data_IF_053158590772
#
_entry.id   IF_053158590772
#
_cell.length_a   1.000
_cell.length_b   1.000
_cell.length_c   1.000
_cell.angle_alpha   90.00
_cell.angle_beta   90.00
_cell.angle_gamma   90.00
#
_symmetry.space_group_name_H-M   'P 1'
#
loop_
_entity.id
_entity.type
_entity.pdbx_description
1 polymer ?
#
# COMPACT_ATOMS: atom_id res chain seq x y z
N UNK A 1 11.90 4.21 -11.28
CA UNK A 1 11.69 5.08 -10.16
C UNK A 1 11.42 3.86 -9.03
N UNK A 2 13.02 3.11 -8.53
CA UNK A 2 13.35 2.23 -7.97
C UNK A 2 12.19 2.62 -6.26
N UNK A 3 11.46 1.14 -6.27
CA UNK A 3 10.70 1.14 -5.04
C UNK A 3 11.12 0.25 -3.93
N UNK A 4 11.01 0.52 -2.70
CA UNK A 4 11.30 -0.11 -1.59
C UNK A 4 9.97 -0.65 -0.95
N UNK A 5 10.29 -1.98 -1.04
CA UNK A 5 9.15 -2.94 0.07
C UNK A 5 10.03 -2.99 1.76
N UNK A 6 9.30 -2.07 2.13
CA UNK A 6 9.91 -2.99 3.67
C UNK A 6 9.60 -3.95 3.87
N UNK A 7 8.70 -4.50 3.41
CA UNK A 7 8.34 -6.73 3.65
C UNK A 7 8.43 -7.05 2.02
N UNK A 8 9.25 -8.24 2.41
CA UNK A 8 9.73 -9.02 1.18
C UNK A 8 8.60 -9.85 0.88
N UNK A 9 7.50 -9.81 1.26
CA UNK A 9 6.35 -10.59 1.09
C UNK A 9 5.33 -10.18 0.62
N UNK A 10 5.57 -8.75 0.63
CA UNK A 10 4.85 -7.71 0.05
C UNK A 10 5.26 -7.67 -1.55
N UNK A 11 6.82 -7.43 -1.71
CA UNK A 11 7.35 -7.60 -2.92
C UNK A 11 7.54 -8.71 -3.96
N UNK A 12 7.12 -9.76 -3.46
CA UNK A 12 7.29 -11.62 -3.85
C UNK A 12 5.44 -11.39 -4.58
N UNK A 13 4.65 -11.03 -3.75
CA UNK A 13 3.29 -10.55 -3.37
C UNK A 13 3.02 -10.07 -5.21
N UNK A 14 3.88 -8.70 -5.69
CA UNK A 14 3.53 -8.16 -7.15
C UNK A 14 4.27 -8.83 -8.09
N UNK A 15 5.47 -9.59 -7.63
CA UNK A 15 6.50 -10.10 -8.50
C UNK A 15 5.82 -11.46 -9.03
N UNK A 16 5.40 -12.55 -8.07
CA UNK A 16 5.18 -13.43 -7.88
C UNK A 16 3.48 -13.63 -8.19
N UNK A 17 2.75 -14.01 -9.46
CA UNK A 17 1.01 -14.05 -9.78
C UNK A 17 0.67 -15.53 -8.48
N UNK A 18 1.31 -16.55 -8.68
CA UNK A 18 0.48 -17.73 -7.83
C UNK A 18 1.19 -17.56 -5.94
N UNK A 19 2.10 -15.98 -6.06
CA UNK A 19 2.39 -16.44 -4.76
C UNK A 19 1.28 -15.91 -3.69
N UNK A 20 1.24 -16.14 -2.64
CA UNK A 20 0.14 -15.31 -1.84
C UNK A 20 0.88 -15.72 -0.22
N UNK A 21 0.86 -14.65 0.86
CA UNK A 21 1.38 -14.97 1.59
C UNK A 21 0.54 -15.68 2.77
N UNK A 22 1.03 -16.26 4.18
CA UNK A 22 0.15 -16.82 4.85
C UNK A 22 -1.20 -16.38 5.69
N UNK A 23 -2.40 -16.87 5.36
CA UNK A 23 -3.66 -16.39 6.03
C UNK A 23 -4.07 -15.02 5.64
N UNK A 24 -3.65 -14.71 3.84
CA UNK A 24 -4.03 -14.29 2.70
C UNK A 24 -4.93 -14.71 1.61
N UNK A 25 -6.00 -13.87 1.65
CA UNK A 25 -7.05 -14.40 0.83
C UNK A 25 -6.60 -14.24 -0.70
N UNK A 26 -7.50 -14.40 -1.82
CA UNK A 26 -7.27 -14.45 -2.81
C UNK A 26 -7.53 -13.04 -3.57
N UNK A 27 -8.88 -12.91 -2.90
CA UNK A 27 -9.50 -11.39 -2.96
C UNK A 27 -8.44 -10.27 -2.34
N UNK A 28 -7.77 -10.59 -1.32
CA UNK A 28 -6.88 -9.59 -0.82
C UNK A 28 -5.81 -9.49 -1.47
N UNK A 29 -4.74 -10.73 -2.29
CA UNK A 29 -3.93 -10.81 -2.71
C UNK A 29 -4.09 -9.62 -3.42
N UNK A 30 -5.31 -9.93 -4.53
CA UNK A 30 -5.81 -8.82 -5.77
C UNK A 30 -5.92 -7.79 -5.57
N UNK A 31 -7.00 -7.17 -4.51
CA UNK A 31 -6.48 -6.00 -4.53
C UNK A 31 -5.37 -4.99 -3.88
N UNK A 32 -4.58 -6.04 -2.95
CA UNK A 32 -3.41 -5.33 -2.99
C UNK A 32 -2.62 -5.28 -4.43
N UNK A 33 -2.32 -6.07 -5.36
CA UNK A 33 -2.06 -6.07 -6.47
C UNK A 33 -2.60 -4.87 -7.11
N UNK A 34 -3.54 -4.35 -7.09
CA UNK A 34 -4.56 -3.26 -7.77
C UNK A 34 -4.00 -1.99 -6.92
N UNK A 35 -3.57 -2.45 -5.76
CA UNK A 35 -3.26 -1.23 -4.76
C UNK A 35 -2.08 -0.25 -5.31
N UNK A 36 -0.83 -1.51 -5.69
CA UNK A 36 0.49 -1.10 -5.88
C UNK A 36 0.42 -0.73 -7.59
N UNK A 37 -0.35 -1.60 -8.59
CA UNK A 37 -0.41 -0.94 -9.64
C UNK A 37 -0.81 0.47 -9.69
N UNK A 38 -1.91 0.46 -9.20
CA UNK A 38 -2.56 2.30 -8.92
C UNK A 38 -1.79 3.06 -8.70
N UNK A 39 -0.80 2.99 -7.46
CA UNK A 39 0.37 3.57 -7.43
C UNK A 39 1.66 3.76 -8.15
N UNK A 40 1.33 2.84 -9.41
CA UNK A 40 2.49 2.80 -10.39
C UNK A 40 2.03 3.84 -11.22
N UNK A 41 1.02 3.66 -11.17
CA UNK A 41 0.09 5.01 -12.23
C UNK A 41 0.16 6.32 -11.96
N UNK A 42 -0.09 6.22 -10.15
CA UNK A 42 0.27 7.45 -9.55
C UNK A 42 1.58 8.55 -9.88
N UNK A 43 1.54 9.65 -10.60
CA UNK A 43 2.36 10.18 -10.94
C UNK A 43 2.72 11.41 -9.45
N UNK A 44 2.08 11.49 -8.28
CA UNK A 44 1.57 12.34 -7.50
C UNK A 44 0.84 11.53 -6.12
N UNK A 45 1.42 11.91 -5.09
CA UNK A 45 0.60 11.46 -3.82
C UNK A 45 -0.42 12.20 -3.78
N UNK A 46 -0.90 12.82 -4.46
CA UNK A 46 -2.49 13.57 -4.49
C UNK A 46 -3.39 12.41 -5.27
N UNK A 47 -2.54 12.20 -6.51
CA UNK A 47 -3.50 11.52 -7.36
C UNK A 47 -3.70 9.94 -6.63
N UNK A 48 -3.06 9.35 -6.04
CA UNK A 48 -2.66 7.96 -5.23
C UNK A 48 -4.09 8.46 -3.89
N UNK A 49 -3.93 9.48 -3.07
CA UNK A 49 -5.37 9.72 -2.47
C UNK A 49 -6.69 9.89 -3.24
N UNK A 50 -6.77 10.56 -4.08
CA UNK A 50 -7.72 10.53 -4.82
C UNK A 50 -8.62 9.30 -5.45
N UNK A 51 -8.09 8.28 -5.19
CA UNK A 51 -8.25 7.04 -5.63
C UNK A 51 -9.51 6.58 -4.86
N UNK A 52 -10.39 6.76 -4.89
CA UNK A 52 -11.57 6.22 -3.76
C UNK A 52 -11.29 4.91 -3.73
N UNK A 53 -11.17 3.85 -4.44
CA UNK A 53 -11.24 2.73 -5.13
C UNK A 53 -10.23 2.08 -3.82
N UNK A 54 -9.40 3.04 -3.37
CA UNK A 54 -8.15 1.70 -2.67
C UNK A 54 -8.42 2.26 -1.30
N UNK A 55 -9.59 2.95 -0.89
CA UNK A 55 -10.30 3.13 0.45
C UNK A 55 -8.96 4.19 1.16
N UNK A 56 -7.98 5.08 0.81
CA UNK A 56 -6.58 5.40 0.88
C UNK A 56 -7.05 6.50 1.97
N UNK A 57 -6.50 6.93 3.44
CA UNK A 57 -7.11 7.67 4.17
C UNK A 57 -5.05 8.40 4.26
N UNK A 58 -5.25 9.51 4.27
CA UNK A 58 -3.51 10.74 4.98
C UNK A 58 -3.70 10.28 6.33
N UNK A 59 -2.77 10.40 6.66
CA UNK A 59 -2.04 10.74 7.94
C UNK A 59 -2.00 11.90 7.70
N UNK A 60 -2.97 12.01 9.03
CA UNK A 60 -3.32 13.62 9.55
C UNK A 60 -1.51 14.66 9.80
N UNK A 61 -1.07 13.56 10.65
CA UNK A 61 0.39 14.64 11.04
C UNK A 61 1.71 14.66 9.85
N UNK A 62 1.10 13.38 8.92
CA UNK A 62 2.33 13.29 8.03
C UNK A 62 1.90 13.47 6.69
N UNK A 63 1.89 14.14 5.68
CA UNK A 63 1.41 14.72 4.57
C UNK A 63 2.69 13.38 3.49
N UNK A 64 3.59 12.93 4.00
CA UNK A 64 4.38 12.08 2.86
C UNK A 64 3.60 10.53 3.53
N UNK A 65 2.76 10.67 4.46
CA UNK A 65 1.94 8.80 4.65
C UNK A 65 0.59 8.42 4.35
N UNK A 66 0.15 7.82 4.07
CA UNK A 66 -1.03 7.53 3.75
C UNK A 66 -1.21 6.15 4.06
N UNK A 67 -2.65 5.08 4.37
CA UNK A 67 -3.01 3.99 4.96
C UNK A 67 -3.83 3.17 3.52
N UNK A 68 -3.68 2.10 3.51
CA UNK A 68 -4.85 1.94 2.48
C UNK A 68 -5.32 0.69 3.53
N UNK A 69 -6.76 0.42 3.44
CA UNK A 69 -7.41 -1.08 4.20
C UNK A 69 -7.77 -1.47 3.38
N UNK A 70 -7.74 -2.57 3.12
CA UNK A 70 -8.27 -3.73 2.15
C UNK A 70 -9.06 -4.56 2.77
N UNK A 71 -10.01 -5.29 2.17
CA UNK A 71 -11.25 -5.63 2.28
C UNK A 71 -11.16 -6.18 3.46
N UNK A 72 -10.15 -7.22 3.94
CA UNK A 72 -10.09 -8.13 4.74
C UNK A 72 -9.86 -7.07 6.71
N UNK A 73 -9.43 -6.16 6.24
CA UNK A 73 -9.37 -5.42 7.42
C UNK A 73 -7.63 -4.86 7.56
N UNK A 74 -7.13 -5.72 6.89
CA UNK A 74 -5.61 -5.45 6.74
C UNK A 74 -5.21 -3.87 5.76
N UNK A 75 -4.27 -3.50 7.01
CA UNK A 75 -3.58 -1.80 6.86
C UNK A 75 -2.61 -2.01 6.01
N UNK A 76 -2.18 -1.19 4.81
CA UNK A 76 -1.17 -1.15 4.44
C UNK A 76 -0.79 0.55 4.58
N UNK A 77 0.54 0.73 5.27
CA UNK A 77 1.30 1.97 4.82
C UNK A 77 1.76 2.28 3.66
N UNK A 78 1.61 3.66 3.34
CA UNK A 78 2.39 4.17 1.81
C UNK A 78 2.87 5.27 2.30
N UNK A 79 4.32 5.20 2.40
CA UNK A 79 5.41 5.78 2.70
C UNK A 79 5.80 6.81 1.45
N UNK A 80 5.64 8.01 1.24
CA UNK A 80 6.07 8.42 0.07
C UNK A 80 7.62 9.12 0.30
N UNK A 81 8.70 8.93 -0.16
CA UNK A 81 9.59 9.43 -0.03
C UNK A 81 9.97 10.94 -0.41
N UNK A 82 9.09 11.46 -1.31
CA UNK A 82 9.27 12.45 -1.85
C UNK A 82 7.81 13.15 -2.64
N UNK A 83 7.11 13.97 -2.80
CA UNK A 83 5.96 14.39 -3.59
C UNK A 83 5.61 13.41 -5.17
N UNK A 84 6.68 13.57 -5.67
CA UNK A 84 6.92 12.54 -7.23
C UNK A 84 8.21 11.44 -6.58
N UNK A 85 8.56 10.80 -5.28
CA UNK A 85 9.22 9.78 -4.91
C UNK A 85 8.60 8.43 -4.83
N UNK A 86 9.33 7.61 -4.78
CA UNK A 86 8.76 6.25 -4.82
C UNK A 86 7.82 5.92 -3.33
N UNK A 87 7.15 5.20 -3.73
CA UNK A 87 5.97 4.37 -2.89
C UNK A 87 6.55 3.67 -1.90
N UNK A 88 6.93 3.93 -0.27
CA UNK A 88 7.02 2.73 0.24
C UNK A 88 6.28 1.67 0.58
N UNK A 89 5.93 0.61 0.93
CA UNK A 89 4.80 -0.40 1.27
C UNK A 89 5.08 -1.15 2.57
N UNK A 90 4.73 -1.06 3.17
CA UNK A 90 4.91 -1.56 4.98
C UNK A 90 2.90 -2.07 4.83
N UNK A 91 3.13 -3.21 5.65
CA UNK A 91 1.97 -3.95 6.45
C UNK A 91 1.91 -3.33 7.77
N UNK A 92 1.12 -2.98 8.02
CA UNK A 92 0.68 -2.23 9.35
C UNK A 92 -0.10 -2.88 10.33
N UNK A 93 0.36 -3.49 11.27
CA UNK A 93 0.17 -4.30 12.34
C UNK A 93 -1.24 -3.82 13.14
N UNK A 94 -2.74 -4.00 13.02
CA UNK A 94 -3.76 -3.37 13.82
C UNK A 94 -2.91 -2.72 15.01
N UNK A 95 -2.54 -3.13 15.87
CA UNK A 95 -1.96 -2.76 17.13
C UNK A 95 -0.94 -1.71 17.09
N UNK A 96 -0.70 -0.74 15.60
CA UNK A 96 0.34 0.17 15.38
C UNK A 96 -0.50 1.36 15.01
N UNK A 97 -2.36 1.25 15.39
CA UNK A 97 -3.23 1.97 15.61
C UNK A 97 -3.08 2.86 17.28
N UNK A 98 -1.54 3.36 17.55
CA UNK A 98 -1.87 4.53 18.49
C UNK A 98 -1.54 5.81 17.70
N UNK A 99 -2.80 7.05 17.94
CA UNK A 99 -3.12 8.09 17.85
C UNK A 99 -1.49 9.02 18.17
#
# INVERSE_FOLDING_TARGET
MDREYLDGDLSRLVRDAPFRPDGWSHTEAKEYRRLDYCARAAKTHTDLRNLRMLRVEPHTEDPAKARATLSSGRVVGLNFKSAEGPVVFELLSPERDTP
#
